data_IF_259614250556
#
_entry.id   IF_259614250556
#
_cell.length_a   1.000
_cell.length_b   1.000
_cell.length_c   1.000
_cell.angle_alpha   90.00
_cell.angle_beta   90.00
_cell.angle_gamma   90.00
#
_symmetry.space_group_name_H-M   'P 1'
#
loop_
_entity.id
_entity.type
_entity.pdbx_description
1 polymer ?
#
# COMPACT_ATOMS: atom_id res chain seq x y z
N UNK A 1 5.87 -12.12 -11.66
CA UNK A 1 5.84 -11.93 -9.99
C UNK A 1 4.13 -12.32 -9.37
N UNK A 2 4.31 -13.41 -8.49
CA UNK A 2 3.09 -13.42 -7.65
C UNK A 2 3.56 -12.34 -6.10
N UNK A 3 2.31 -11.65 -6.35
CA UNK A 3 1.85 -10.74 -5.06
C UNK A 3 1.57 -12.01 -4.20
N UNK A 4 2.82 -11.90 -2.86
CA UNK A 4 2.63 -13.09 -1.86
C UNK A 4 1.03 -12.57 -1.07
N UNK A 5 0.85 -13.62 -0.36
CA UNK A 5 -0.56 -12.98 0.46
C UNK A 5 -0.78 -12.11 1.51
N UNK A 6 0.74 -11.38 1.51
CA UNK A 6 1.18 -10.59 2.76
C UNK A 6 0.98 -9.16 1.71
N UNK A 7 1.58 -9.35 0.74
CA UNK A 7 1.56 -7.92 -0.08
C UNK A 7 -0.10 -7.52 -0.40
N UNK A 8 -0.79 -8.47 -1.01
CA UNK A 8 -2.45 -8.48 -1.09
C UNK A 8 -2.91 -7.80 -0.02
N UNK A 9 -2.48 -8.73 1.69
CA UNK A 9 -3.41 -8.14 2.87
C UNK A 9 -2.76 -6.45 3.06
N UNK A 10 -1.50 -6.13 2.64
CA UNK A 10 -0.74 -4.79 2.78
C UNK A 10 -2.09 -3.49 1.88
N UNK A 11 -2.25 -4.32 0.31
CA UNK A 11 -2.78 -3.31 -0.22
C UNK A 11 -4.42 -3.68 -0.01
N UNK A 12 -4.82 -4.31 0.61
CA UNK A 12 -6.11 -4.60 1.20
C UNK A 12 -6.67 -3.63 2.04
N UNK A 13 -5.18 -3.50 3.25
CA UNK A 13 -5.14 -2.62 4.51
C UNK A 13 -5.65 -1.12 3.86
N UNK A 14 -4.54 -0.58 2.89
CA UNK A 14 -4.15 0.64 2.60
C UNK A 14 -5.89 0.69 1.20
N UNK A 15 -6.56 -0.15 1.04
CA UNK A 15 -7.26 0.25 -0.06
C UNK A 15 -8.69 0.49 0.90
N UNK A 16 -8.70 -0.32 1.67
CA UNK A 16 -9.84 -0.29 3.42
C UNK A 16 -9.72 0.89 3.90
N UNK A 17 -8.33 1.61 3.64
CA UNK A 17 -8.47 3.15 4.29
C UNK A 17 -7.75 3.83 3.20
N UNK A 18 -8.23 4.14 2.31
CA UNK A 18 -8.53 4.85 0.93
C UNK A 18 -8.39 6.46 1.33
N UNK A 19 -7.53 7.19 1.13
CA UNK A 19 -7.42 8.29 1.74
C UNK A 19 -7.18 8.78 2.94
N UNK A 20 -6.81 7.73 4.20
CA UNK A 20 -5.99 7.67 5.29
C UNK A 20 -4.40 7.61 5.53
N UNK A 21 -3.97 8.08 6.15
CA UNK A 21 -2.38 7.74 5.90
C UNK A 21 -2.87 6.40 7.18
N UNK A 22 -1.99 5.23 6.84
CA UNK A 22 -1.64 4.08 7.47
C UNK A 22 -0.25 4.31 8.25
N UNK A 23 -0.08 4.47 8.96
CA UNK A 23 1.00 4.66 10.16
C UNK A 23 1.76 3.17 10.40
N UNK A 24 3.11 3.25 10.99
CA UNK A 24 3.81 2.50 11.78
C UNK A 24 2.99 1.51 12.18
N UNK A 25 2.15 2.26 13.27
CA UNK A 25 1.30 1.74 14.23
C UNK A 25 0.22 0.77 13.57
N UNK A 26 -0.07 1.29 12.75
CA UNK A 26 -1.33 -0.07 11.72
C UNK A 26 -0.88 -1.51 11.32
N UNK A 27 0.50 -1.23 11.18
CA UNK A 27 1.48 -2.43 10.78
C UNK A 27 1.95 -3.29 11.67
N UNK A 28 1.38 -2.91 12.99
CA UNK A 28 2.09 -3.47 14.20
C UNK A 28 0.63 -4.75 14.95
N UNK A 29 -0.33 -3.89 14.66
CA UNK A 29 -1.45 -4.98 14.57
C UNK A 29 -1.86 -6.24 13.84
N UNK A 30 -1.28 -5.88 12.41
CA UNK A 30 -0.87 -6.63 11.27
C UNK A 30 0.11 -7.35 12.00
N UNK A 31 0.42 -9.08 11.37
CA UNK A 31 1.36 -9.64 11.24
C UNK A 31 2.56 -9.34 10.08
N UNK A 32 2.44 -7.50 9.97
CA UNK A 32 3.41 -7.50 8.90
C UNK A 32 4.77 -6.76 9.66
N UNK A 33 6.12 -7.07 9.63
CA UNK A 33 7.15 -6.08 9.89
C UNK A 33 7.29 -5.12 8.96
N UNK A 34 8.29 -3.61 9.69
CA UNK A 34 8.29 -2.99 8.90
C UNK A 34 9.16 -3.09 7.42
N UNK A 35 10.62 -3.97 8.07
CA UNK A 35 11.43 -4.40 6.85
C UNK A 35 10.65 -5.17 5.99
N UNK A 36 9.49 -6.16 6.07
CA UNK A 36 8.25 -6.64 4.97
C UNK A 36 8.15 -5.78 4.52
N UNK A 37 7.55 -4.20 5.18
CA UNK A 37 6.58 -3.39 4.27
C UNK A 37 7.05 -2.48 2.93
N UNK A 38 8.62 -2.12 3.43
CA UNK A 38 9.48 -1.86 2.33
C UNK A 38 9.73 -2.46 1.06
N UNK A 39 9.69 -3.76 0.82
CA UNK A 39 9.52 -4.69 0.29
C UNK A 39 8.77 -5.22 -0.77
N UNK A 40 7.33 -5.14 0.05
CA UNK A 40 6.47 -5.03 -0.64
C UNK A 40 6.07 -3.87 -1.12
N UNK A 41 6.00 -3.06 -0.79
CA UNK A 41 5.57 -1.59 -0.87
C UNK A 41 6.21 -1.38 -2.49
N UNK A 42 7.38 -1.67 -2.76
CA UNK A 42 8.58 -1.77 -3.94
C UNK A 42 7.85 -2.42 -4.79
N UNK A 43 7.31 -3.82 -3.74
CA UNK A 43 7.28 -5.02 -5.38
C UNK A 43 5.80 -4.45 -6.24
N UNK A 44 4.56 -3.62 -4.92
CA UNK A 44 3.31 -3.23 -4.85
C UNK A 44 3.47 -1.62 -6.59
N UNK A 45 4.34 -1.71 -6.02
CA UNK A 45 5.00 0.01 -7.49
C UNK A 45 5.79 -0.35 -8.41
N UNK A 46 6.12 -1.41 -8.54
CA UNK A 46 6.77 -2.00 -9.46
C UNK A 46 5.67 -3.08 -10.40
N UNK A 47 4.16 -3.49 -10.03
CA UNK A 47 3.22 -4.10 -10.48
C UNK A 47 2.45 -3.18 -11.68
N UNK A 48 2.21 -4.31 -13.13
CA UNK A 48 1.66 -3.46 -14.03
C UNK A 48 0.31 -2.37 -13.65
N UNK A 49 0.16 -1.22 -13.73
CA UNK A 49 -0.79 -0.24 -13.10
C UNK A 49 -0.77 0.47 -12.36
N UNK A 50 0.68 0.41 -11.73
CA UNK A 50 1.37 1.37 -11.23
C UNK A 50 2.28 2.42 -11.64
N UNK A 51 1.61 3.03 -12.20
CA UNK A 51 2.75 3.97 -13.36
C UNK A 51 3.53 4.69 -13.20
N UNK A 52 4.62 5.14 -14.54
CA UNK A 52 5.42 6.56 -14.23
C UNK A 52 4.87 7.96 -14.06
N UNK A 53 3.62 7.63 -14.42
CA UNK A 53 2.88 8.98 -15.13
C UNK A 53 1.54 9.04 -14.07
N UNK A 54 2.34 10.39 -12.74
CA UNK A 54 1.17 10.84 -12.06
C UNK A 54 0.31 10.46 -10.78
N UNK A 55 -0.08 9.14 -11.72
CA UNK A 55 -1.46 8.38 -10.45
C UNK A 55 -0.93 7.51 -9.98
N UNK A 56 0.44 7.75 -8.65
CA UNK A 56 0.88 6.82 -7.78
C UNK A 56 -0.22 6.84 -6.60
N UNK A 57 -0.86 5.66 -6.85
CA UNK A 57 -2.30 4.98 -6.14
C UNK A 57 -1.72 4.58 -4.81
N UNK A 58 -0.33 4.63 -4.42
CA UNK A 58 0.36 4.22 -2.70
C UNK A 58 1.42 5.78 -2.88
N UNK A 59 1.06 6.40 -2.11
CA UNK A 59 1.76 7.52 -1.54
C UNK A 59 2.67 6.98 -0.05
N UNK A 60 4.19 7.36 -0.41
CA UNK A 60 4.96 7.39 0.81
C UNK A 60 4.75 8.73 1.01
N UNK A 61 4.52 8.76 2.75
CA UNK A 61 4.80 10.22 3.76
C UNK A 61 5.83 9.52 4.15
N UNK A 62 7.30 10.20 4.10
CA UNK A 62 8.31 10.21 4.69
C UNK A 62 8.40 10.22 6.16
N UNK A 63 9.16 9.30 7.16
CA UNK A 63 8.85 8.75 8.69
C UNK A 63 7.56 8.95 9.28
N UNK A 64 6.47 8.81 8.17
CA UNK A 64 4.57 8.65 8.78
C UNK A 64 4.78 7.22 8.50
N UNK A 65 4.50 6.91 7.92
CA UNK A 65 3.81 5.71 6.48
C UNK A 65 3.30 5.94 5.29
N UNK A 66 2.23 5.02 5.12
CA UNK A 66 1.82 5.06 3.54
C UNK A 66 0.25 5.26 3.33
N UNK A 67 0.11 5.87 2.05
CA UNK A 67 -1.18 6.00 1.88
C UNK A 67 -1.92 5.96 0.60
N UNK A 68 -3.17 4.96 0.51
CA UNK A 68 -3.61 4.85 -0.78
C UNK A 68 -4.14 6.32 -1.31
N UNK A 69 -4.04 6.94 -2.77
CA UNK A 69 -4.36 8.22 -3.16
C UNK A 69 -5.80 8.00 -4.06
N UNK A 70 -5.96 7.09 -4.43
CA UNK A 70 -7.19 6.53 -5.73
C UNK A 70 -8.39 6.26 -4.56
N UNK A 71 -9.38 7.02 -4.53
CA UNK A 71 -10.94 7.04 -3.44
C UNK A 71 -11.19 5.36 -4.83
N UNK A 72 -11.33 4.87 -4.05
CA UNK A 72 -11.31 3.45 -5.12
C UNK A 72 -12.76 3.70 -5.18
N UNK A 73 -12.59 4.05 -6.37
CA UNK A 73 -13.82 4.22 -7.50
C UNK A 73 -14.38 2.19 -7.54
N UNK A 74 -15.28 1.81 -6.11
CA UNK A 74 -16.32 0.95 -6.34
C UNK A 74 -17.61 1.12 -7.85
N UNK A 75 -16.60 0.61 -8.80
CA UNK A 75 -17.60 0.12 -9.75
C UNK A 75 -18.84 -0.77 -9.06
N UNK A 76 -19.78 -0.21 -9.24
CA UNK A 76 -21.25 -1.08 -8.53
C UNK A 76 -21.43 -2.04 -9.76
#
# INVERSE_FOLDING_TARGET
>A
MRLGSRAIAILVTLVERAGELVTKQHWRTTTVTDANLTVHMVALRRAPGQGNSGERCILNVPGRGYRFAARARTSA
#
